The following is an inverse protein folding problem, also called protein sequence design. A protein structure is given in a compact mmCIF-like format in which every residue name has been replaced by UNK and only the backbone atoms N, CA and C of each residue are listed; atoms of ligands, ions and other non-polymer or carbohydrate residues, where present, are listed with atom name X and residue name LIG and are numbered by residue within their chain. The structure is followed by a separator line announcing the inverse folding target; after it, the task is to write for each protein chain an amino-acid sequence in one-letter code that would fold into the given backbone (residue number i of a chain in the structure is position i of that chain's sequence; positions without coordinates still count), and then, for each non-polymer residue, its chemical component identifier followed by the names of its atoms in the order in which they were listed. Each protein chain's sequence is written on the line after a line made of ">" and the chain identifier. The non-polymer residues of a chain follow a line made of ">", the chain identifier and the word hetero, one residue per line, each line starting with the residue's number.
data_IF_753067615052
#
_entry.id   IF_753067615052
#
_cell.length_a   1.000
_cell.length_b   1.000
_cell.length_c   1.000
_cell.angle_alpha   90.00
_cell.angle_beta   90.00
_cell.angle_gamma   90.00
#
_symmetry.space_group_name_H-M   'P 1'
#
loop_
_entity.id
_entity.type
_entity.pdbx_description
1 polymer ?
#
# COMPACT_ATOMS: atom_id res chain seq x y z
N UNK A 1 12.59 -5.10 -14.77
CA UNK A 1 12.88 -4.67 -14.39
C UNK A 1 12.71 -5.42 -14.33
N UNK A 2 12.81 -4.83 -14.95
CA UNK A 2 12.82 -5.33 -14.62
C UNK A 2 13.10 -5.56 -14.40
N UNK A 3 13.14 -5.37 -15.16
CA UNK A 3 13.42 -5.52 -14.74
C UNK A 3 13.77 -5.57 -14.43
N UNK A 4 14.14 -5.32 -14.34
CA UNK A 4 14.99 -5.21 -13.91
C UNK A 4 14.79 -4.80 -13.24
N UNK A 5 15.29 -4.48 -13.32
CA UNK A 5 15.25 -4.12 -12.87
C UNK A 5 15.17 -4.83 -12.20
N UNK A 6 14.71 -4.67 -11.98
CA UNK A 6 14.90 -5.63 -11.47
C UNK A 6 15.24 -5.63 -11.20
N UNK A 7 15.43 -5.64 -11.02
CA UNK A 7 15.90 -6.39 -10.29
C UNK A 7 16.16 -6.04 -9.58
N UNK A 8 16.83 -5.79 -10.02
CA UNK A 8 16.50 -5.93 -8.57
C UNK A 8 16.67 -5.78 -7.87
N UNK A 9 16.43 -5.64 -7.59
CA UNK A 9 16.53 -5.36 -6.99
C UNK A 9 16.37 -6.60 -5.62
N UNK A 10 16.57 -6.66 -5.55
CA UNK A 10 16.50 -7.12 -5.14
C UNK A 10 17.33 -8.21 -4.21
N UNK A 11 17.92 -8.28 -4.38
CA UNK A 11 18.77 -8.87 -3.85
C UNK A 11 19.11 -8.48 -2.95
N UNK A 12 19.18 -7.18 -2.48
CA UNK A 12 19.44 -6.73 -0.75
C UNK A 12 19.05 -7.31 0.20
N UNK A 13 18.00 -8.18 -0.14
CA UNK A 13 17.65 -8.65 1.04
C UNK A 13 16.17 -7.48 1.87
N UNK A 14 15.66 -6.71 1.01
CA UNK A 14 15.23 -5.21 1.68
C UNK A 14 13.79 -5.12 1.11
N UNK A 15 13.61 -6.33 0.11
CA UNK A 15 12.59 -6.60 -0.99
C UNK A 15 11.04 -6.25 0.10
N UNK A 16 10.11 -5.45 -0.41
CA UNK A 16 9.21 -4.90 -0.02
C UNK A 16 9.52 -2.90 0.75
N UNK A 17 10.72 -3.03 0.28
CA UNK A 17 10.90 -1.58 1.15
C UNK A 17 11.15 -0.39 -0.05
N UNK A 18 10.26 0.49 0.16
CA UNK A 18 9.86 1.70 -1.50
C UNK A 18 10.49 0.60 -2.67
N UNK A 19 9.61 -0.30 -2.67
CA UNK A 19 10.39 -1.40 -4.59
C UNK A 19 9.63 -0.77 -5.07
N UNK A 20 10.12 -0.64 -5.88
CA UNK A 20 9.26 0.05 -8.02
C UNK A 20 8.68 -1.38 -7.96
N UNK A 21 7.39 -1.80 -8.24
CA UNK A 21 6.58 -2.95 -9.20
C UNK A 21 6.18 -2.43 -10.75
N UNK A 22 6.14 -1.58 -10.97
CA UNK A 22 5.69 -1.24 -12.09
C UNK A 22 5.88 0.35 -12.22
N UNK A 23 6.38 1.05 -13.44
CA UNK A 23 6.72 2.18 -14.00
C UNK A 23 5.44 2.99 -14.23
N UNK A 24 4.91 2.30 -14.94
CA UNK A 24 3.29 2.91 -15.67
C UNK A 24 2.22 2.14 -15.71
N UNK A 25 1.51 2.68 -14.99
CA UNK A 25 1.35 3.75 -13.67
C UNK A 25 2.60 3.27 -12.67
N UNK A 26 3.28 4.20 -11.76
CA UNK A 26 4.53 4.20 -11.22
C UNK A 26 3.83 3.78 -10.04
N UNK A 27 4.33 2.32 -9.50
CA UNK A 27 3.79 1.49 -8.39
C UNK A 27 4.73 0.84 -7.38
N UNK A 28 4.50 1.27 -6.42
CA UNK A 28 5.85 1.00 -5.02
C UNK A 28 5.16 0.29 -4.04
N UNK A 29 5.89 -0.49 -3.74
CA UNK A 29 5.52 -1.15 -2.13
C UNK A 29 6.21 -1.00 -1.59
N UNK A 30 5.94 -1.32 -0.01
CA UNK A 30 6.46 -0.89 1.07
C UNK A 30 5.67 -1.02 2.17
N UNK A 31 6.88 -2.20 2.84
CA UNK A 31 6.29 -2.79 4.09
C UNK A 31 5.76 -2.05 5.76
N UNK A 32 6.15 -0.80 5.51
CA UNK A 32 5.70 -0.03 6.70
C UNK A 32 4.03 -0.57 7.67
N UNK A 33 4.27 -0.59 8.52
CA UNK A 33 2.94 -1.00 8.89
C UNK A 33 2.96 -0.41 10.37
N UNK A 34 3.74 0.30 11.12
CA UNK A 34 3.57 0.51 12.42
C UNK A 34 3.77 2.17 12.06
N UNK A 35 3.69 3.35 13.02
CA UNK A 35 3.37 4.60 12.95
C UNK A 35 5.04 5.12 12.74
N UNK A 36 6.08 4.26 13.02
CA UNK A 36 8.02 4.62 12.64
C UNK A 36 8.04 4.88 10.93
N UNK A 37 7.35 3.17 10.57
CA UNK A 37 7.43 3.15 9.13
C UNK A 37 6.82 3.79 8.25
N UNK A 38 5.43 4.20 8.86
CA UNK A 38 4.64 5.09 7.71
C UNK A 38 5.06 6.90 7.94
N UNK A 39 5.87 7.08 9.11
CA UNK A 39 6.71 8.53 9.18
C UNK A 39 7.58 8.10 7.70
N UNK A 40 8.29 7.24 7.46
CA UNK A 40 9.08 7.13 6.74
C UNK A 40 8.59 6.96 5.26
N UNK A 41 7.52 6.35 5.04
CA UNK A 41 6.98 6.45 3.89
C UNK A 41 6.34 7.82 3.23
N UNK A 42 5.58 8.05 4.25
CA UNK A 42 5.42 9.74 3.79
C UNK A 42 6.22 10.54 3.60
N UNK A 43 7.46 10.30 4.47
CA UNK A 43 8.69 11.48 3.80
C UNK A 43 9.50 10.91 2.27
N UNK A 44 9.17 9.97 1.97
CA UNK A 44 9.47 8.99 0.76
C UNK A 44 8.22 9.41 -0.91
N UNK A 45 7.07 9.84 0.08
CA UNK A 45 6.30 10.07 -0.93
C UNK A 45 6.14 11.66 -1.14
N UNK A 46 6.77 12.41 0.41
CA UNK A 46 7.17 13.62 -0.61
C UNK A 46 7.96 14.32 -1.16
N UNK A 47 9.46 13.07 -1.35
CA UNK A 47 9.96 13.03 -2.51
C UNK A 47 9.72 12.57 -3.64
N UNK A 48 8.66 11.89 -3.69
CA UNK A 48 8.38 11.27 -5.45
C UNK A 48 7.25 12.11 -5.95
N UNK A 49 7.76 12.75 -6.85
CA UNK A 49 6.60 13.42 -7.62
C UNK A 49 5.69 12.77 -8.16
N UNK A 50 4.18 13.06 -7.87
CA UNK A 50 3.24 12.02 -8.36
C UNK A 50 1.99 13.75 -7.81
N UNK A 51 0.78 13.10 -8.85
CA UNK A 51 -0.35 14.08 -9.24
C UNK A 51 -1.68 13.31 -7.97
N UNK A 52 -1.34 12.16 -8.45
CA UNK A 52 -2.80 11.88 -7.36
C UNK A 52 -2.16 10.30 -6.63
N UNK A 53 -2.81 10.04 -5.20
CA UNK A 53 -2.01 9.08 -4.93
C UNK A 53 -3.25 7.83 -4.25
N UNK A 54 -3.02 6.96 -4.78
CA UNK A 54 -3.74 5.76 -4.49
C UNK A 54 -2.86 4.39 -4.03
N UNK A 55 -3.74 4.05 -2.61
CA UNK A 55 -3.11 3.69 -1.81
C UNK A 55 -3.90 2.22 -1.43
N UNK A 56 -3.10 0.95 -1.86
CA UNK A 56 -3.32 -0.51 -1.80
C UNK A 56 -3.41 -0.48 0.10
N UNK A 57 -4.19 -0.85 0.74
CA UNK A 57 -3.74 -0.95 1.90
C UNK A 57 -4.56 -2.29 2.86
N UNK A 58 -4.25 -3.09 3.42
CA UNK A 58 -4.25 -3.85 4.08
C UNK A 58 -3.60 -4.05 5.34
N UNK A 59 -4.08 -4.90 7.02
CA UNK A 59 -3.04 -5.30 8.09
C UNK A 59 -3.82 -6.16 8.60
N UNK A 60 -2.78 -6.78 10.03
CA UNK A 60 -3.07 -7.92 10.52
C UNK A 60 -4.23 -7.18 11.71
N UNK A 61 -4.94 -8.53 12.46
CA UNK A 61 -6.49 -8.23 12.99
C UNK A 61 -5.79 -7.94 14.33
N UNK A 62 -4.68 -8.68 14.83
CA UNK A 62 -4.56 -8.53 16.19
C UNK A 62 -3.36 -7.36 16.60
N UNK A 63 -3.66 -5.95 15.93
CA UNK A 63 -3.00 -4.93 16.06
C UNK A 63 -3.75 -3.79 16.24
N UNK A 64 -3.19 -2.34 17.51
CA UNK A 64 -3.90 -1.36 17.09
C UNK A 64 -3.61 -0.64 16.06
N UNK A 65 -4.43 -0.27 15.01
CA UNK A 65 -3.92 0.55 14.08
C UNK A 65 -4.41 2.10 14.31
N UNK A 66 -4.97 2.17 15.07
CA UNK A 66 -5.53 3.54 14.86
C UNK A 66 -4.72 4.76 15.12
N UNK A 67 -3.14 4.82 15.36
CA UNK A 67 -2.61 5.69 15.44
C UNK A 67 -1.37 5.28 14.03
N UNK A 68 -1.48 4.44 13.45
CA UNK A 68 -1.02 4.38 12.15
C UNK A 68 -1.68 4.72 10.84
N UNK A 69 -2.91 4.61 11.09
CA UNK A 69 -3.99 5.64 10.46
C UNK A 69 -4.00 6.59 10.10
N UNK A 70 -3.31 7.37 11.44
CA UNK A 70 -3.20 8.84 11.02
C UNK A 70 -2.01 9.30 10.36
N UNK A 71 -1.42 8.07 10.12
CA UNK A 71 -0.32 8.81 9.56
C UNK A 71 -0.15 8.33 8.42
N UNK A 72 -1.27 7.73 7.28
CA UNK A 72 -1.84 7.95 6.19
C UNK A 72 -2.62 9.09 5.14
N UNK A 73 -1.44 9.77 4.12
CA UNK A 73 -2.42 10.71 3.69
C UNK A 73 -3.75 10.67 3.54
N UNK A 74 -4.49 11.72 3.91
CA UNK A 74 -6.11 12.10 3.94
C UNK A 74 -6.33 12.23 2.48
N UNK A 75 -5.69 12.53 1.64
CA UNK A 75 -6.36 12.89 0.15
C UNK A 75 -5.98 11.68 -0.65
N UNK A 76 -5.47 10.74 -0.42
CA UNK A 76 -5.21 9.04 -1.50
C UNK A 76 -6.71 8.55 -1.24
N UNK A 77 -6.50 8.36 -2.21
CA UNK A 77 -7.86 7.19 -2.60
C UNK A 77 -7.25 5.77 -2.29
N UNK A 78 -8.10 5.37 -1.37
CA UNK A 78 -7.74 3.74 -1.08
C UNK A 78 -8.73 2.42 -1.54
N UNK A 79 -7.88 1.81 -1.29
CA UNK A 79 -8.12 0.43 -1.67
C UNK A 79 -7.41 -0.41 -0.46
N UNK A 80 -8.87 -0.60 0.15
CA UNK A 80 -8.77 -1.81 1.27
C UNK A 80 -8.83 -3.30 1.36
N UNK A 81 -7.89 -3.98 1.41
CA UNK A 81 -7.68 -5.16 1.00
C UNK A 81 -8.07 -5.94 2.35
N UNK A 82 -7.43 -7.31 2.19
CA UNK A 82 -6.77 -8.31 2.72
C UNK A 82 -6.53 -9.48 2.28
N UNK A 83 -5.26 -9.70 3.10
CA UNK A 83 -3.85 -11.07 2.60
C UNK A 83 -4.80 -12.22 3.02
N UNK A 84 -4.21 -13.09 2.13
CA UNK A 84 -5.37 -14.39 2.51
C UNK A 84 -3.99 -14.79 3.54
N UNK A 85 -4.68 -15.00 4.72
CA UNK A 85 -3.59 -15.08 5.98
C UNK A 85 -4.88 -15.25 6.83
N UNK A 86 -4.73 -16.30 8.01
CA UNK A 86 -5.89 -16.17 9.13
C UNK A 86 -5.61 -15.01 9.99
N UNK A 87 -4.49 -14.42 10.04
CA UNK A 87 -4.41 -13.18 11.05
C UNK A 87 -5.05 -11.97 10.33
N UNK A 88 -5.29 -11.79 8.79
CA UNK A 88 -5.76 -10.39 8.41
C UNK A 88 -6.80 -9.88 8.87
N UNK A 89 -7.04 -8.42 8.81
CA UNK A 89 -7.96 -7.51 9.40
C UNK A 89 -8.82 -8.02 8.47
N UNK A 90 -10.41 -8.27 8.63
CA UNK A 90 -11.54 -8.06 7.45
C UNK A 90 -11.77 -6.54 6.64
N UNK A 91 -11.06 -6.76 5.75
CA UNK A 91 -11.16 -5.31 4.80
C UNK A 91 -12.70 -4.52 4.83
N UNK A 92 -13.72 -4.99 5.30
CA UNK A 92 -14.71 -4.43 6.14
C UNK A 92 -14.33 -3.63 7.15
N UNK A 93 -13.79 -4.12 8.41
CA UNK A 93 -13.65 -3.74 9.17
C UNK A 93 -12.40 -2.73 9.22
N UNK A 94 -11.41 -2.59 7.95
CA UNK A 94 -10.47 -1.58 8.40
C UNK A 94 -10.84 -0.74 7.43
N UNK A 95 -12.47 -0.84 6.56
CA UNK A 95 -12.54 0.41 6.04
C UNK A 95 -13.57 1.59 7.28
N UNK A 96 -14.18 0.50 7.84
CA UNK A 96 -14.93 1.44 9.04
C UNK A 96 -13.90 2.48 10.14
N UNK A 97 -13.12 1.54 10.05
CA UNK A 97 -11.73 2.21 11.21
C UNK A 97 -10.80 3.37 10.29
N UNK A 98 -10.76 3.06 8.90
CA UNK A 98 -10.56 4.19 8.00
C UNK A 98 -10.80 5.40 8.23
N UNK A 99 -12.33 5.55 7.76
CA UNK A 99 -12.92 6.29 8.04
C UNK A 99 -13.29 7.17 9.19
N UNK A 100 -13.51 6.50 9.93
CA UNK A 100 -12.85 7.44 11.57
C UNK A 100 -11.99 7.82 11.61
N UNK A 101 -10.60 7.52 10.60
CA UNK A 101 -10.06 8.23 10.51
C UNK A 101 -9.60 9.70 9.43
N UNK A 102 -10.59 9.59 9.05
CA UNK A 102 -10.53 10.28 7.71
C UNK A 102 -10.38 10.03 6.21
N UNK A 103 -10.07 8.63 5.90
CA UNK A 103 -9.43 7.92 5.23
C UNK A 103 -10.90 7.22 4.29
N UNK A 104 -10.89 7.81 2.64
CA UNK A 104 -11.38 7.43 1.59
C UNK A 104 -11.14 6.35 1.09
N UNK A 105 -12.06 5.60 0.91
CA UNK A 105 -11.31 3.89 -0.43
C UNK A 105 -12.89 3.43 -0.05
N UNK A 106 -12.79 2.30 -0.86
CA UNK A 106 -13.41 1.27 -1.39
C UNK A 106 -12.91 -0.69 -0.77
N UNK A 107 -13.47 -1.47 -0.58
CA UNK A 107 -13.09 -2.34 0.18
C UNK A 107 -12.95 -3.70 -1.30
N UNK A 108 -11.77 -4.47 -1.11
CA UNK A 108 -11.72 -5.35 -2.56
C UNK A 108 -11.72 -6.58 -1.59
N UNK A 109 -11.81 -7.84 -2.23
CA UNK A 109 -11.67 -9.44 -1.92
C UNK A 109 -10.44 -9.60 -1.43
N UNK A 110 -9.35 -9.01 -2.62
CA UNK A 110 -8.38 -9.77 -2.70
C UNK A 110 -7.19 -8.60 -2.65
N UNK A 111 -5.77 -8.74 -2.45
CA UNK A 111 -4.70 -7.87 -2.83
C UNK A 111 -4.74 -7.50 -3.83
N UNK A 112 -4.62 -8.55 -4.57
CA UNK A 112 -4.50 -8.43 -6.05
C UNK A 112 -6.08 -7.80 -6.55
N UNK A 113 -7.05 -8.17 -6.42
CA UNK A 113 -8.08 -7.62 -6.59
C UNK A 113 -7.95 -5.49 -6.81
N UNK A 114 -7.16 -5.29 -5.31
CA UNK A 114 -7.37 -3.89 -5.02
C UNK A 114 -6.01 -3.29 -6.15
N UNK A 115 -5.44 -4.18 -6.04
CA UNK A 115 -3.71 -3.81 -6.89
C UNK A 115 -4.04 -3.61 -8.30
N UNK A 116 -5.14 -4.75 -9.22
CA UNK A 116 -5.70 -3.53 -10.38
C UNK A 116 -6.53 -3.24 -10.39
N UNK A 117 -7.31 -2.70 -9.24
CA UNK A 117 -8.34 -1.91 -9.93
C UNK A 117 -7.47 -0.33 -8.98
N UNK A 118 -6.68 -0.16 -8.61
CA UNK A 118 -5.79 1.18 -8.34
C UNK A 118 -4.90 1.53 -9.54
N UNK A 119 -4.26 0.30 -9.93
CA UNK A 119 -3.52 0.39 -11.29
C UNK A 119 -4.46 1.04 -12.52
N UNK A 120 -5.54 0.52 -12.45
CA UNK A 120 -6.09 0.75 -13.86
C UNK A 120 -6.75 2.24 -13.90
N UNK A 121 -7.11 2.53 -12.34
CA UNK A 121 -7.77 4.14 -12.03
C UNK A 121 -6.53 5.37 -12.34
N UNK A 122 -5.60 4.59 -11.99
CA UNK A 122 -4.35 5.56 -11.35
C UNK A 122 -4.11 5.83 -13.13
N UNK A 123 -3.90 7.50 -13.31
CA UNK A 123 -3.32 7.80 -14.78
C UNK A 123 -1.81 8.65 -14.67
N UNK A 124 -1.56 8.94 -15.96
CA UNK A 124 -0.47 9.62 -16.06
C UNK A 124 0.00 10.27 -14.95
N UNK A 125 1.36 10.11 -14.41
CA UNK A 125 1.71 10.88 -13.39
C UNK A 125 1.19 10.63 -11.73
N UNK A 126 0.07 9.90 -12.15
CA UNK A 126 0.01 9.35 -10.26
C UNK A 126 0.75 8.51 -10.06
N UNK A 127 0.29 8.34 -8.85
CA UNK A 127 1.46 7.15 -7.71
C UNK A 127 0.25 5.96 -7.00
N UNK A 128 0.73 4.86 -7.54
CA UNK A 128 0.29 3.54 -6.28
C UNK A 128 1.17 3.08 -5.54
N UNK A 129 0.50 2.72 -3.99
CA UNK A 129 1.28 2.58 -3.04
C UNK A 129 0.57 1.42 -2.38
N UNK A 130 1.31 0.15 -2.40
CA UNK A 130 0.89 -0.96 -1.46
C UNK A 130 1.66 -0.86 -0.16
N UNK A 131 1.09 -1.12 0.90
CA UNK A 131 1.48 -0.58 2.40
C UNK A 131 0.45 -1.32 3.05
N UNK A 132 1.27 -1.54 4.35
CA UNK A 132 0.19 -1.71 5.70
C UNK A 132 0.89 -3.46 5.92
N UNK A 133 1.50 -3.66 5.64
CA UNK A 133 1.60 -4.94 5.96
C UNK A 133 3.15 -5.89 5.06
N UNK A 134 3.71 -6.77 5.56
CA UNK A 134 4.37 -7.47 4.69
C UNK A 134 3.85 -8.89 4.05
N UNK A 135 2.62 -8.97 4.98
CA UNK A 135 1.82 -10.15 3.94
C UNK A 135 1.04 -9.21 2.80
N UNK A 136 0.60 -8.13 2.48
CA UNK A 136 -0.29 -7.80 1.80
C UNK A 136 0.81 -7.13 0.67
N UNK A 137 2.08 -6.98 1.14
CA UNK A 137 3.07 -6.90 -0.32
C UNK A 137 3.58 -8.06 -0.64
N UNK A 138 4.31 -8.65 0.17
CA UNK A 138 4.08 -10.29 -0.38
C UNK A 138 2.98 -10.81 -1.41
N UNK A 139 2.41 -10.37 -1.40
CA UNK A 139 0.87 -10.65 -2.09
C UNK A 139 0.59 -9.84 -3.66
N UNK A 140 1.43 -8.86 -3.18
CA UNK A 140 1.31 -7.77 -4.22
C UNK A 140 2.48 -8.08 -5.31
N UNK A 141 3.54 -8.80 -5.17
CA UNK A 141 4.96 -9.09 -5.46
C UNK A 141 4.18 -10.70 -6.30
N UNK A 142 3.37 -11.66 -5.93
CA UNK A 142 3.12 -12.62 -6.61
C UNK A 142 2.96 -12.18 -8.39
#
# INVERSE_FOLDING_TARGET
>A
IARGLANTVTNTGFMGRWQVLKREPLTIADVGHNVDGLRVVKEMLERTPHQHLHVVYGTVADKDISAALKELPREAIFYFCKADIPRALDADALQLQAQNAGLKGSVFPTVRAALVAAQQAAGTGDLVLVTGSVFVVAEALE
#
